data_IF_117877015372
#
_entry.id   IF_117877015372
#
_cell.length_a   1.000
_cell.length_b   1.000
_cell.length_c   1.000
_cell.angle_alpha   90.00
_cell.angle_beta   90.00
_cell.angle_gamma   90.00
#
_symmetry.space_group_name_H-M   'P 1'
#
loop_
_entity.id
_entity.type
_entity.pdbx_description
1 polymer ?
#
# COMPACT_ATOMS: atom_id res chain seq x y z
N UNK A 1 -11.61 -19.62 16.98
CA UNK A 1 -11.30 -18.92 16.95
C UNK A 1 -9.88 -19.35 16.03
N UNK A 2 -9.22 -18.87 15.29
CA UNK A 2 -7.93 -19.33 14.32
C UNK A 2 -6.83 -19.57 14.86
N UNK A 3 -5.96 -20.02 14.90
CA UNK A 3 -4.92 -20.15 15.45
C UNK A 3 -3.88 -20.14 14.44
N UNK A 4 -2.98 -18.77 14.15
CA UNK A 4 -1.97 -18.65 13.48
C UNK A 4 -1.13 -19.15 13.37
N UNK A 5 -0.11 -19.54 12.26
CA UNK A 5 1.23 -20.41 12.68
C UNK A 5 1.67 -19.59 12.10
N UNK A 6 3.45 -19.35 12.66
CA UNK A 6 4.81 -18.76 12.23
C UNK A 6 5.02 -18.81 10.76
N UNK A 7 4.71 -20.48 9.99
CA UNK A 7 4.86 -20.36 8.87
C UNK A 7 3.89 -19.63 8.00
N UNK A 8 2.54 -19.42 8.28
CA UNK A 8 1.42 -18.73 8.03
C UNK A 8 1.88 -17.15 7.77
N UNK A 9 2.56 -16.79 9.15
CA UNK A 9 2.61 -15.51 9.15
C UNK A 9 4.15 -15.19 7.90
N UNK A 10 4.87 -15.81 7.91
CA UNK A 10 6.04 -15.70 7.07
C UNK A 10 5.22 -15.82 5.70
N UNK A 11 4.80 -16.47 5.50
CA UNK A 11 4.17 -16.60 3.85
C UNK A 11 3.13 -14.96 3.32
N UNK A 12 2.40 -14.74 4.72
CA UNK A 12 1.99 -13.57 4.46
C UNK A 12 2.54 -12.53 4.22
N UNK A 13 3.78 -12.06 4.76
CA UNK A 13 4.94 -11.16 4.81
C UNK A 13 5.71 -11.42 3.52
N UNK A 14 6.19 -12.41 2.96
CA UNK A 14 6.88 -12.80 1.81
C UNK A 14 5.31 -12.34 0.94
N UNK A 15 4.76 -12.25 0.91
CA UNK A 15 3.80 -12.15 -0.53
C UNK A 15 3.35 -10.91 -0.45
N UNK A 16 3.30 -10.14 0.96
CA UNK A 16 3.30 -8.61 1.06
C UNK A 16 4.13 -7.73 0.42
N UNK A 17 5.67 -8.13 0.52
CA UNK A 17 7.04 -7.35 0.41
C UNK A 17 6.70 -7.49 -1.24
N UNK A 18 6.07 -8.44 -1.83
CA UNK A 18 6.24 -8.55 -3.22
C UNK A 18 5.37 -7.93 -3.98
N UNK A 19 4.80 -7.38 -3.22
CA UNK A 19 3.66 -6.08 -3.60
C UNK A 19 3.97 -4.58 -4.48
N UNK A 20 3.94 -4.13 -5.22
CA UNK A 20 4.28 -3.14 -5.77
C UNK A 20 4.08 -1.78 -4.62
N UNK A 21 3.22 -1.69 -3.56
CA UNK A 21 3.18 -0.89 -2.85
C UNK A 21 4.84 -0.78 -1.55
N UNK A 22 4.94 -1.78 -1.18
CA UNK A 22 5.95 -2.56 -0.36
C UNK A 22 7.68 -2.38 -0.87
N UNK A 23 7.76 -2.28 -2.62
CA UNK A 23 8.64 -2.10 -3.41
C UNK A 23 8.98 -0.67 -3.88
N UNK A 24 7.55 0.25 -3.48
CA UNK A 24 7.76 1.63 -3.78
C UNK A 24 8.57 1.96 -2.61
N UNK A 25 8.36 1.70 -1.75
CA UNK A 25 8.94 1.72 -0.14
C UNK A 25 10.18 1.62 0.19
N UNK A 26 10.26 0.32 -0.51
CA UNK A 26 12.19 -0.15 -0.68
C UNK A 26 11.48 -1.18 0.93
N UNK A 27 10.43 -1.60 1.13
CA UNK A 27 10.57 -2.38 2.53
C UNK A 27 10.76 -3.51 2.41
N UNK A 28 12.05 -4.17 2.69
CA UNK A 28 12.22 -5.36 3.13
C UNK A 28 12.19 -6.32 4.24
N UNK A 29 12.18 -7.86 3.76
CA UNK A 29 12.11 -8.55 5.13
C UNK A 29 14.10 -9.16 5.82
N UNK A 30 14.27 -8.79 6.50
CA UNK A 30 15.47 -9.55 6.67
C UNK A 30 15.00 -10.81 7.23
N UNK A 31 15.59 -12.12 6.43
CA UNK A 31 15.55 -13.54 7.32
C UNK A 31 15.96 -13.67 8.51
N UNK A 32 16.28 -12.80 8.57
CA UNK A 32 16.96 -13.27 10.54
C UNK A 32 15.59 -13.11 11.14
N UNK A 33 14.87 -12.27 10.45
CA UNK A 33 13.65 -12.05 11.62
C UNK A 33 13.06 -13.53 12.03
N UNK A 34 12.95 -14.67 10.92
CA UNK A 34 12.26 -15.76 10.91
C UNK A 34 12.96 -16.50 11.68
N UNK A 35 14.57 -16.50 11.45
CA UNK A 35 15.38 -17.31 12.43
C UNK A 35 15.61 -17.46 13.94
N UNK A 36 15.55 -16.15 14.64
CA UNK A 36 15.70 -15.86 15.38
C UNK A 36 14.84 -16.56 16.75
N UNK A 37 15.80 -17.70 17.21
CA UNK A 37 15.57 -18.62 17.84
C UNK A 37 15.74 -18.23 19.10
N UNK A 38 16.39 -16.95 19.35
CA UNK A 38 17.05 -16.75 21.00
C UNK A 38 15.94 -15.69 21.46
N UNK A 39 15.62 -16.41 22.75
CA UNK A 39 15.39 -15.66 23.56
C UNK A 39 15.34 -13.67 23.69
N UNK A 40 14.91 -12.86 22.69
CA UNK A 40 14.75 -11.65 23.00
C UNK A 40 14.31 -11.16 24.17
N UNK A 41 16.11 -10.68 24.89
CA UNK A 41 15.74 -9.70 26.47
C UNK A 41 14.51 -9.09 25.71
N UNK A 42 13.64 -8.48 26.60
CA UNK A 42 12.69 -7.98 26.45
C UNK A 42 12.92 -6.76 26.36
N UNK A 43 12.64 -6.11 25.24
CA UNK A 43 12.81 -4.63 24.38
C UNK A 43 11.21 -4.15 25.21
N UNK A 44 11.60 -3.43 26.15
CA UNK A 44 10.39 -3.14 26.56
C UNK A 44 9.74 -2.04 25.53
N UNK A 45 8.38 -2.71 24.93
CA UNK A 45 7.19 -2.55 24.07
C UNK A 45 6.86 -0.73 24.00
N UNK A 46 7.55 -0.31 25.33
CA UNK A 46 6.95 1.47 25.23
C UNK A 46 8.20 1.92 24.43
N UNK A 47 8.94 1.87 23.65
CA UNK A 47 9.79 2.62 23.25
C UNK A 47 9.30 3.05 21.25
N UNK A 48 8.87 2.36 20.74
CA UNK A 48 8.01 2.44 19.39
C UNK A 48 6.46 2.29 19.32
N UNK A 49 6.04 2.86 20.29
CA UNK A 49 4.66 2.79 20.38
C UNK A 49 4.25 4.35 20.35
N UNK A 50 3.71 4.75 19.14
CA UNK A 50 2.96 6.11 19.16
C UNK A 50 1.83 5.68 19.85
N UNK A 51 1.55 6.70 20.96
CA UNK A 51 0.43 6.64 21.42
C UNK A 51 -0.94 6.80 21.00
N UNK A 52 -1.29 6.20 19.95
CA UNK A 52 -2.83 6.59 19.08
C UNK A 52 -4.01 5.51 19.99
N UNK A 53 -4.63 6.06 20.24
CA UNK A 53 -5.77 5.64 20.31
C UNK A 53 -6.65 5.06 19.17
N UNK A 54 -7.10 3.67 19.81
CA UNK A 54 -8.15 2.62 18.67
C UNK A 54 -9.12 3.79 17.42
N UNK A 55 -9.63 4.93 18.38
CA UNK A 55 -10.43 5.63 17.47
C UNK A 55 -9.49 6.69 16.48
N UNK A 56 -8.25 6.76 16.78
CA UNK A 56 -7.54 7.99 16.25
C UNK A 56 -6.84 6.73 14.62
N UNK A 57 -6.08 5.92 15.44
CA UNK A 57 -5.81 4.87 14.12
C UNK A 57 -7.04 4.55 12.81
N UNK A 58 -8.41 4.44 13.57
CA UNK A 58 -9.58 4.04 12.74
C UNK A 58 -9.85 5.27 11.96
N UNK A 59 -9.93 6.80 12.68
CA UNK A 59 -9.84 7.52 11.97
C UNK A 59 -8.69 8.01 10.64
N UNK A 60 -7.81 7.94 10.72
CA UNK A 60 -6.45 7.85 9.74
C UNK A 60 -7.09 6.84 8.52
N UNK A 61 -7.00 5.23 8.91
CA UNK A 61 -7.62 4.64 8.04
C UNK A 61 -8.68 5.00 6.88
N UNK A 62 -9.70 5.24 7.61
CA UNK A 62 -11.04 5.73 6.61
C UNK A 62 -11.00 6.82 6.29
N UNK A 63 -9.95 7.90 6.17
CA UNK A 63 -9.05 9.33 5.81
C UNK A 63 -8.21 8.60 4.78
N UNK A 64 -7.11 7.65 4.67
CA UNK A 64 -6.48 6.91 3.65
C UNK A 64 -8.06 6.76 3.11
N UNK A 65 -8.31 5.83 3.44
CA UNK A 65 -9.76 4.89 2.46
C UNK A 65 -10.56 6.22 1.55
N UNK A 66 -10.36 7.29 1.74
CA UNK A 66 -11.50 8.20 1.36
C UNK A 66 -10.46 8.51 0.25
N UNK A 67 -8.91 9.42 0.54
CA UNK A 67 -8.15 9.67 -0.19
C UNK A 67 -7.94 9.26 -1.55
N UNK A 68 -8.01 7.64 -1.47
CA UNK A 68 -7.01 6.82 -2.22
C UNK A 68 -8.56 6.60 -3.02
N UNK A 69 -9.71 6.76 -2.40
CA UNK A 69 -10.80 6.47 -3.48
C UNK A 69 -11.26 7.67 -4.94
N UNK A 70 -10.92 8.93 -3.77
CA UNK A 70 -11.06 10.29 -4.73
C UNK A 70 -9.83 10.28 -6.01
N UNK A 71 -8.81 9.95 -5.62
CA UNK A 71 -7.69 10.05 -6.45
C UNK A 71 -8.02 8.95 -7.80
N UNK A 72 -8.35 7.70 -7.44
CA UNK A 72 -9.06 6.69 -8.49
C UNK A 72 -10.26 7.54 -9.34
N UNK A 73 -11.34 8.13 -8.63
CA UNK A 73 -12.18 8.60 -9.73
C UNK A 73 -11.67 9.72 -10.19
N UNK A 74 -10.71 10.52 -9.79
CA UNK A 74 -10.04 11.75 -10.44
C UNK A 74 -9.29 10.98 -11.84
N UNK A 75 -8.42 9.75 -11.59
CA UNK A 75 -8.24 8.88 -12.93
C UNK A 75 -8.73 8.43 -13.62
N UNK A 76 -10.23 7.95 -13.31
CA UNK A 76 -11.04 7.49 -13.89
C UNK A 76 -11.61 8.73 -15.10
N UNK A 77 -12.15 9.94 -14.33
CA UNK A 77 -12.83 10.94 -14.94
C UNK A 77 -11.51 11.44 -16.19
N UNK A 78 -10.31 11.72 -15.57
CA UNK A 78 -9.22 12.73 -16.71
C UNK A 78 -8.87 11.39 -17.87
N UNK A 79 -8.63 9.95 -17.62
CA UNK A 79 -8.60 9.14 -18.72
C UNK A 79 -9.93 9.13 -19.15
N UNK A 80 -11.13 9.15 -18.65
CA UNK A 80 -12.47 9.09 -20.15
C UNK A 80 -12.03 10.55 -20.72
N UNK A 81 -12.25 11.42 -19.77
CA UNK A 81 -12.09 12.93 -20.91
C UNK A 81 -10.76 12.64 -22.35
N UNK A 82 -9.58 12.30 -21.53
CA UNK A 82 -8.18 12.14 -22.95
C UNK A 82 -8.60 10.97 -23.72
N UNK A 83 -9.41 10.24 -23.48
CA UNK A 83 -10.11 9.35 -24.83
C UNK A 83 -11.09 10.09 -25.69
N UNK A 84 -12.09 10.76 -24.67
CA UNK A 84 -12.97 11.54 -25.50
C UNK A 84 -12.46 12.49 -26.35
N UNK A 85 -11.49 13.12 -25.93
CA UNK A 85 -10.85 14.63 -26.67
C UNK A 85 -10.15 13.77 -27.95
N UNK A 86 -8.94 13.06 -27.55
CA UNK A 86 -8.21 11.81 -28.76
C UNK A 86 -9.45 11.69 -30.02
N UNK A 87 -10.98 11.10 -29.24
CA UNK A 87 -11.74 11.05 -30.69
C UNK A 87 -12.32 12.51 -31.35
N UNK A 88 -12.85 13.35 -30.70
CA UNK A 88 -13.02 14.34 -31.27
C UNK A 88 -11.84 15.25 -32.03
N UNK A 89 -10.90 15.19 -31.67
CA UNK A 89 -10.08 15.82 -32.59
C UNK A 89 -8.85 14.69 -32.35
N UNK A 90 -8.80 13.76 -33.49
CA UNK A 90 -7.77 13.24 -33.89
C UNK A 90 -6.63 13.98 -34.42
N UNK A 91 -5.22 13.91 -34.09
CA UNK A 91 -4.01 14.57 -34.34
C UNK A 91 -3.81 14.49 -35.27
N UNK A 92 -4.13 13.22 -36.37
CA UNK A 92 -3.99 13.23 -37.43
C UNK A 92 -4.45 14.18 -39.04
N UNK A 93 -4.83 15.80 -38.55
CA UNK A 93 -5.63 16.71 -39.42
C UNK A 93 -4.97 17.86 -39.70
N UNK A 94 -3.12 17.97 -39.38
CA UNK A 94 -2.66 19.05 -39.36
C UNK A 94 -1.03 18.33 -39.85
N UNK A 95 -0.96 17.67 -41.50
CA UNK A 95 0.15 17.10 -42.16
C UNK A 95 0.00 17.01 -43.45
N UNK A 96 -0.57 18.19 -44.04
CA UNK A 96 -0.27 18.51 -45.64
C UNK A 96 -0.53 19.93 -46.12
N UNK A 97 0.51 20.91 -45.95
CA UNK A 97 0.25 22.24 -46.63
C UNK A 97 1.22 21.63 -47.34
#
# INVERSE_FOLDING_TARGET
MGWVTKITIKAWLQYLVATPLYRMYDVTIDDSFFNLNQSTSQVSQNEIRENITIEDSNRRCYEMKRNIFESILEKQMNQKSCYLMNMLFPSNLLGSF
#
